data_IF_916045232493
#
_entry.id   IF_916045232493
#
_cell.length_a   1.000
_cell.length_b   1.000
_cell.length_c   1.000
_cell.angle_alpha   90.00
_cell.angle_beta   90.00
_cell.angle_gamma   90.00
#
_symmetry.space_group_name_H-M   'P 1'
#
loop_
_entity.id
_entity.type
_entity.pdbx_description
1 polymer ?
#
# COMPACT_ATOMS: atom_id res chain seq x y z
N UNK A 1 13.67 13.29 -7.85
CA UNK A 1 13.40 12.82 -9.10
C UNK A 1 14.28 13.57 -10.09
N UNK A 2 14.12 14.90 -10.19
CA UNK A 2 15.28 15.58 -11.03
C UNK A 2 16.38 15.12 -11.20
N UNK A 3 17.35 14.55 -9.94
CA UNK A 3 18.35 13.65 -11.02
C UNK A 3 18.12 12.95 -11.31
N UNK A 4 16.88 11.96 -11.41
CA UNK A 4 16.81 10.61 -11.81
C UNK A 4 16.41 11.27 -13.47
N UNK A 5 15.94 12.48 -13.95
CA UNK A 5 15.63 12.81 -14.67
C UNK A 5 17.12 13.19 -15.23
N UNK A 6 18.13 13.44 -15.05
CA UNK A 6 19.05 14.78 -15.51
C UNK A 6 20.42 13.04 -16.18
N UNK A 7 20.09 12.39 -15.54
CA UNK A 7 20.78 10.77 -15.35
C UNK A 7 20.92 9.77 -16.50
N UNK A 8 19.10 10.39 -17.52
CA UNK A 8 19.27 9.46 -18.51
C UNK A 8 20.16 9.78 -19.59
N UNK A 9 19.84 9.11 -20.74
CA UNK A 9 20.71 9.66 -21.83
C UNK A 9 20.38 9.07 -22.70
N UNK A 10 20.00 10.31 -23.94
CA UNK A 10 19.22 10.33 -25.22
C UNK A 10 19.26 9.22 -26.02
N UNK A 11 20.36 8.69 -26.15
CA UNK A 11 20.96 7.62 -27.12
C UNK A 11 21.26 6.01 -26.47
N UNK A 12 20.05 6.11 -25.32
CA UNK A 12 20.27 4.97 -24.47
C UNK A 12 19.25 4.40 -24.01
N UNK A 13 18.69 3.07 -24.50
CA UNK A 13 17.80 2.47 -23.51
C UNK A 13 18.10 1.99 -21.96
N UNK A 14 17.31 2.96 -20.97
CA UNK A 14 17.79 2.69 -19.88
C UNK A 14 16.20 2.37 -18.94
N UNK A 15 16.39 1.84 -17.77
CA UNK A 15 15.30 1.78 -16.82
C UNK A 15 16.15 2.72 -15.38
N UNK A 16 15.11 3.34 -14.99
CA UNK A 16 14.94 4.68 -13.43
C UNK A 16 13.81 3.76 -12.34
N UNK A 17 14.03 3.76 -11.65
CA UNK A 17 13.12 3.13 -10.16
C UNK A 17 13.06 4.75 -9.77
N UNK A 18 11.58 5.02 -9.28
CA UNK A 18 11.51 6.30 -8.30
C UNK A 18 10.60 5.98 -7.41
N UNK A 19 10.62 6.57 -5.91
CA UNK A 19 9.34 6.62 -4.87
C UNK A 19 9.30 8.08 -4.86
N UNK A 20 7.60 8.11 -5.30
CA UNK A 20 6.68 9.42 -5.23
C UNK A 20 5.17 9.33 -4.10
N UNK A 21 5.26 10.11 -3.34
CA UNK A 21 4.14 10.28 -2.86
C UNK A 21 3.77 11.83 -2.67
N UNK A 22 2.28 11.66 -3.23
CA UNK A 22 1.73 12.67 -3.44
C UNK A 22 0.77 12.98 -1.86
N UNK A 23 0.27 14.07 -1.62
CA UNK A 23 0.04 15.23 -0.45
C UNK A 23 -1.29 14.48 -0.29
N UNK A 24 -1.57 13.59 0.85
CA UNK A 24 -2.77 13.14 1.04
C UNK A 24 -2.86 11.76 0.94
N UNK A 25 -2.05 10.94 0.00
CA UNK A 25 -1.54 9.90 0.17
C UNK A 25 -1.03 8.89 1.49
N UNK A 26 -0.95 8.08 2.22
CA UNK A 26 -0.30 7.75 3.65
C UNK A 26 0.76 6.62 2.84
N UNK A 27 0.78 6.38 1.54
CA UNK A 27 2.01 5.71 1.23
C UNK A 27 2.59 5.97 0.29
N UNK A 28 4.10 6.00 -0.46
CA UNK A 28 4.62 6.19 -1.38
C UNK A 28 4.52 5.30 -2.52
N UNK A 29 4.05 5.58 -4.01
CA UNK A 29 4.22 4.75 -5.08
C UNK A 29 5.42 4.87 -5.93
N UNK A 30 5.78 3.36 -5.93
CA UNK A 30 7.21 3.13 -6.99
C UNK A 30 6.72 3.08 -7.94
N UNK A 31 7.73 3.74 -9.18
CA UNK A 31 6.96 4.29 -10.59
C UNK A 31 8.87 3.12 -11.52
N UNK A 32 8.20 2.73 -11.98
CA UNK A 32 9.18 2.44 -12.83
C UNK A 32 9.59 3.06 -14.41
N UNK A 33 10.24 3.65 -14.60
CA UNK A 33 10.23 4.66 -15.75
C UNK A 33 11.06 3.77 -16.60
N UNK A 34 10.66 3.74 -17.97
CA UNK A 34 11.33 2.72 -19.25
C UNK A 34 11.24 3.83 -20.28
N UNK A 35 12.68 4.53 -19.72
CA UNK A 35 13.41 5.58 -21.04
C UNK A 35 13.94 5.11 -22.45
N UNK A 36 13.00 5.94 -23.06
CA UNK A 36 13.34 5.28 -24.34
C UNK A 36 13.87 6.27 -25.78
N UNK A 37 15.19 6.92 -24.94
CA UNK A 37 15.58 7.72 -25.74
C UNK A 37 15.55 8.04 -27.07
N UNK A 38 15.73 9.32 -27.55
CA UNK A 38 15.48 9.37 -29.01
C UNK A 38 16.28 9.30 -29.96
N UNK A 39 17.72 8.60 -29.85
CA UNK A 39 18.28 7.75 -30.39
C UNK A 39 18.60 6.69 -30.65
N UNK A 40 17.46 5.85 -29.82
CA UNK A 40 17.18 4.34 -29.61
C UNK A 40 16.82 4.06 -30.99
N UNK A 41 17.08 3.06 -31.77
CA UNK A 41 16.76 2.26 -33.03
C UNK A 41 15.71 1.58 -32.85
N UNK A 42 14.49 1.46 -33.64
CA UNK A 42 13.15 1.16 -33.40
C UNK A 42 13.26 -0.52 -33.36
N UNK A 43 14.20 -1.43 -34.00
CA UNK A 43 14.66 -2.97 -33.63
C UNK A 43 14.64 -2.83 -31.93
N UNK A 44 15.50 -2.41 -31.26
CA UNK A 44 15.97 -2.11 -30.12
C UNK A 44 14.81 -2.20 -29.18
N UNK A 45 13.66 -1.33 -29.57
CA UNK A 45 12.48 -0.73 -29.20
C UNK A 45 11.84 -2.34 -28.59
N UNK A 46 11.71 -3.03 -30.35
CA UNK A 46 10.70 -4.32 -30.62
C UNK A 46 11.66 -5.10 -30.02
N UNK A 47 12.76 -5.34 -29.23
CA UNK A 47 13.36 -6.39 -29.13
C UNK A 47 13.21 -6.12 -27.25
N UNK A 48 13.02 -4.80 -26.86
CA UNK A 48 12.67 -4.82 -25.47
C UNK A 48 11.01 -4.62 -25.19
N UNK A 49 10.26 -4.95 -25.76
CA UNK A 49 8.84 -4.81 -25.71
C UNK A 49 8.18 -5.35 -24.38
N UNK A 50 8.32 -6.59 -24.13
CA UNK A 50 8.50 -7.33 -22.47
C UNK A 50 9.08 -6.90 -21.60
N UNK A 51 10.35 -6.15 -21.74
CA UNK A 51 10.98 -5.92 -20.54
C UNK A 51 10.76 -5.53 -19.23
N UNK A 52 10.01 -4.26 -19.72
CA UNK A 52 9.03 -3.52 -18.97
C UNK A 52 8.33 -4.16 -17.90
N UNK A 53 7.57 -5.02 -18.48
CA UNK A 53 6.73 -6.44 -18.05
C UNK A 53 7.29 -7.02 -16.87
N UNK A 54 8.34 -7.44 -17.61
CA UNK A 54 9.47 -8.47 -16.98
C UNK A 54 9.75 -7.76 -15.86
N UNK A 55 10.68 -6.90 -15.46
CA UNK A 55 11.05 -5.98 -14.80
C UNK A 55 9.96 -5.82 -13.49
N UNK A 56 8.37 -5.30 -13.74
CA UNK A 56 7.77 -5.44 -13.36
C UNK A 56 7.21 -6.26 -12.34
N UNK A 57 7.61 -7.43 -12.97
CA UNK A 57 7.06 -9.30 -12.32
C UNK A 57 8.25 -8.93 -11.14
N UNK A 58 9.25 -8.85 -12.00
CA UNK A 58 10.56 -9.41 -10.95
C UNK A 58 10.55 -8.58 -9.55
N UNK A 59 10.57 -6.87 -9.89
CA UNK A 59 10.74 -6.23 -8.98
C UNK A 59 9.56 -6.12 -8.67
N UNK A 60 8.74 -6.95 -7.55
CA UNK A 60 7.53 -7.05 -6.79
C UNK A 60 7.69 -5.30 -5.66
N UNK A 61 6.70 -4.79 -6.19
CA UNK A 61 6.46 -3.38 -5.47
C UNK A 61 6.46 -2.02 -6.65
N UNK A 62 6.99 -2.81 -7.84
CA UNK A 62 6.35 -1.42 -8.94
C UNK A 62 4.88 -1.27 -8.87
N UNK A 63 4.40 0.14 -8.92
CA UNK A 63 3.17 0.43 -8.68
C UNK A 63 2.47 0.77 -10.22
N UNK A 64 3.40 1.69 -10.79
CA UNK A 64 3.12 1.70 -12.52
C UNK A 64 4.26 1.73 -13.11
N UNK A 65 4.46 1.45 -14.28
CA UNK A 65 5.78 1.80 -15.29
C UNK A 65 5.28 2.73 -16.18
N UNK A 66 5.99 3.67 -16.51
CA UNK A 66 5.42 4.79 -17.21
C UNK A 66 6.62 4.58 -18.49
N UNK A 67 6.59 5.20 -19.83
CA UNK A 67 7.40 5.26 -20.68
C UNK A 67 7.76 6.45 -20.94
N UNK A 68 9.30 6.53 -21.08
CA UNK A 68 9.45 8.72 -21.16
C UNK A 68 10.42 8.38 -22.43
N UNK A 69 10.52 9.48 -23.31
CA UNK A 69 11.18 9.82 -24.31
C UNK A 69 12.27 10.95 -24.06
N UNK A 70 11.77 11.63 -23.73
CA UNK A 70 12.19 13.01 -22.81
C UNK A 70 12.30 13.68 -21.73
N UNK A 71 13.09 14.39 -21.31
CA UNK A 71 13.38 14.84 -19.88
C UNK A 71 11.93 14.82 -19.37
N UNK A 72 11.38 15.95 -19.92
CA UNK A 72 9.87 16.71 -19.56
C UNK A 72 8.98 15.55 -19.49
N UNK A 73 8.60 14.33 -19.29
CA UNK A 73 8.38 13.48 -19.30
C UNK A 73 8.42 12.27 -18.23
N UNK A 74 9.70 12.95 -17.44
CA UNK A 74 10.25 12.50 -16.59
C UNK A 74 10.06 13.39 -15.13
N UNK A 75 9.70 14.73 -15.46
CA UNK A 75 9.57 15.63 -14.57
C UNK A 75 8.34 15.17 -13.36
N UNK A 76 8.30 16.01 -12.50
CA UNK A 76 7.65 16.01 -10.92
C UNK A 76 6.03 15.75 -11.22
N UNK A 77 5.74 16.86 -12.39
CA UNK A 77 4.14 17.17 -12.46
C UNK A 77 3.79 16.07 -13.68
N UNK A 78 4.39 15.35 -14.80
CA UNK A 78 3.85 14.06 -15.14
C UNK A 78 3.91 13.27 -14.28
N UNK A 79 4.91 12.67 -13.70
CA UNK A 79 5.10 11.47 -12.72
C UNK A 79 3.51 11.73 -11.86
N UNK A 80 3.68 12.69 -10.87
CA UNK A 80 2.01 13.11 -10.30
C UNK A 80 0.72 13.08 -10.91
N UNK A 81 1.05 12.94 -12.12
CA UNK A 81 -0.25 13.11 -12.98
C UNK A 81 -0.73 11.64 -12.93
N UNK A 82 0.67 10.67 -13.51
CA UNK A 82 0.10 9.44 -14.06
C UNK A 82 -0.23 8.70 -12.76
N UNK A 83 0.69 9.06 -11.40
CA UNK A 83 0.98 7.90 -9.69
C UNK A 83 -1.34 8.57 -9.77
N UNK A 84 -1.21 9.70 -10.09
CA UNK A 84 -2.72 10.55 -8.95
C UNK A 84 -3.65 9.64 -9.54
N UNK A 85 -3.67 9.01 -11.07
CA UNK A 85 -4.55 8.02 -11.62
C UNK A 85 -4.87 6.40 -11.08
N UNK A 86 -3.75 6.49 -9.86
CA UNK A 86 -3.25 5.11 -9.36
C UNK A 86 -4.72 4.82 -7.81
N UNK A 87 -5.08 3.73 -7.97
CA UNK A 87 -6.15 3.45 -6.53
C UNK A 87 -5.39 3.70 -5.50
N UNK A 88 -6.10 4.55 -4.28
CA UNK A 88 -5.65 4.91 -2.95
C UNK A 88 -4.48 6.03 -3.19
N UNK A 89 -4.39 7.03 -4.20
CA UNK A 89 -3.57 8.43 -4.15
C UNK A 89 -4.66 9.49 -4.11
N UNK A 90 -5.85 9.07 -4.51
CA UNK A 90 -6.82 10.31 -4.64
C UNK A 90 -7.99 9.71 -3.51
N UNK A 91 -7.56 9.03 -3.06
CA UNK A 91 -8.55 8.66 -1.65
C UNK A 91 -8.33 9.69 -0.31
N UNK A 92 -9.84 10.63 -0.08
CA UNK A 92 -9.83 11.64 0.58
C UNK A 92 -10.65 10.78 1.57
N UNK A 93 -8.90 10.38 2.45
CA UNK A 93 -9.66 9.66 3.61
C UNK A 93 -10.49 10.71 4.41
N UNK A 94 -11.86 10.74 4.66
CA UNK A 94 -12.54 11.96 5.69
C UNK A 94 -11.46 11.74 6.79
N UNK A 95 -10.67 12.38 7.34
CA UNK A 95 -10.40 12.68 8.39
C UNK A 95 -11.65 12.94 9.27
N UNK A 96 -12.30 11.85 10.16
CA UNK A 96 -13.67 12.79 11.30
C UNK A 96 -12.39 13.14 11.82
N UNK A 97 -12.15 14.60 11.90
CA UNK A 97 -11.89 15.37 12.62
C UNK A 97 -12.85 14.78 13.42
N UNK A 98 -12.55 14.87 14.57
CA UNK A 98 -13.73 14.71 15.98
C UNK A 98 -13.57 16.22 16.39
N UNK A 99 -14.31 17.50 15.39
CA UNK A 99 -14.64 18.30 16.23
C UNK A 99 -15.51 17.68 17.66
N UNK A 100 -14.94 18.34 18.64
CA UNK A 100 -15.46 18.06 19.77
C UNK A 100 -16.98 18.91 19.64
N UNK A 101 -17.49 18.49 19.45
CA UNK A 101 -19.22 18.27 19.61
C UNK A 101 -20.04 17.01 19.48
N UNK A 102 -20.07 16.41 21.37
CA UNK A 102 -20.89 16.18 21.24
C UNK A 102 -22.06 15.00 20.57
N UNK A 103 -21.69 13.68 20.32
CA UNK A 103 -22.66 13.11 19.48
C UNK A 103 -21.80 11.25 19.73
N UNK A 104 -22.33 10.54 21.01
CA UNK A 104 -21.87 9.32 21.59
C UNK A 104 -21.22 8.22 20.23
N UNK A 105 -20.37 7.96 20.23
CA UNK A 105 -20.00 6.37 19.76
C UNK A 105 -20.60 5.36 20.55
N UNK A 106 -20.15 4.12 19.68
CA UNK A 106 -21.09 2.70 20.70
C UNK A 106 -20.35 2.86 21.81
N UNK A 107 -20.76 2.46 22.94
CA UNK A 107 -20.28 2.52 24.73
C UNK A 107 -19.00 1.75 24.35
N UNK A 108 -18.29 1.77 25.77
CA UNK A 108 -17.30 0.64 25.54
C UNK A 108 -18.00 -0.53 26.04
N UNK A 109 -17.92 -1.43 25.50
CA UNK A 109 -18.27 -2.62 25.83
C UNK A 109 -17.30 -3.07 27.28
N UNK A 110 -18.43 -2.85 28.22
CA UNK A 110 -17.83 -2.93 29.75
C UNK A 110 -17.82 -4.58 29.91
N UNK A 111 -16.66 -5.02 30.32
CA UNK A 111 -16.85 -6.63 30.64
C UNK A 111 -17.36 -6.79 31.60
N UNK A 112 -18.14 -7.81 31.69
CA UNK A 112 -19.59 -8.13 32.90
C UNK A 112 -18.33 -8.69 34.11
N UNK A 113 -17.36 -8.09 34.04
CA UNK A 113 -16.40 -8.85 35.42
C UNK A 113 -16.77 -8.19 36.65
N UNK A 114 -17.81 -9.69 37.37
CA UNK A 114 -18.07 -9.25 38.92
C UNK A 114 -16.78 -10.02 39.16
N UNK A 115 -15.75 -9.79 40.18
CA UNK A 115 -14.85 -10.22 41.11
C UNK A 115 -15.99 -10.72 41.82
N UNK A 116 -15.64 -12.52 41.61
CA UNK A 116 -15.75 -13.55 42.79
C UNK A 116 -15.58 -13.47 44.13
N UNK A 117 -16.05 -12.88 45.15
CA UNK A 117 -15.48 -12.68 46.58
C UNK A 117 -15.35 -14.17 47.05
N UNK A 118 -14.05 -14.69 46.86
CA UNK A 118 -13.77 -16.02 47.23
C UNK A 118 -14.08 -16.56 48.49
N UNK A 119 -15.29 -16.07 49.53
CA UNK A 119 -15.93 -16.13 51.01
C UNK A 119 -16.98 -16.99 50.97
N UNK A 120 -18.00 -17.61 49.70
CA UNK A 120 -19.44 -17.85 49.96
C UNK A 120 -19.58 -19.36 48.81
N UNK A 121 -18.12 -19.79 48.77
CA UNK A 121 -18.56 -20.76 48.02
C UNK A 121 -18.02 -22.49 48.47
N UNK A 122 -18.06 -22.13 50.06
CA UNK A 122 -18.02 -23.40 50.96
C UNK A 122 -19.09 -23.51 51.54
N UNK A 123 -20.60 -23.72 50.86
CA UNK A 123 -21.16 -24.31 51.87
C UNK A 123 -22.55 -25.00 50.25
N UNK A 124 -23.09 -26.12 50.52
CA UNK A 124 -24.04 -26.42 49.82
C UNK A 124 -23.91 -27.27 48.87
N UNK A 125 -23.67 -28.65 48.64
CA UNK A 125 -24.34 -29.86 47.73
C UNK A 125 -23.56 -30.02 46.86
N UNK A 126 -22.97 -31.41 47.25
CA UNK A 126 -22.95 -32.83 46.95
C UNK A 126 -23.78 -33.24 45.30
N UNK A 127 -22.93 -33.18 44.22
CA UNK A 127 -23.21 -33.77 42.82
C UNK A 127 -22.95 -34.99 43.38
N UNK A 128 -23.65 -36.32 43.38
CA UNK A 128 -23.51 -37.91 43.01
C UNK A 128 -23.70 -37.63 41.67
N UNK A 129 -22.19 -38.27 40.86
CA UNK A 129 -21.98 -38.57 39.79
C UNK A 129 -22.18 -39.80 40.22
N UNK A 130 -22.83 -40.96 40.02
CA UNK A 130 -22.40 -42.86 39.84
C UNK A 130 -22.19 -42.39 38.08
N UNK A 131 -21.20 -42.96 38.11
CA UNK A 131 -20.73 -43.29 36.20
C UNK A 131 -20.95 -45.19 36.88
N UNK A 132 -21.54 -45.87 36.13
CA UNK A 132 -21.59 -47.09 36.02
C UNK A 132 -21.02 -47.80 35.13
N UNK A 133 -19.71 -48.79 35.33
CA UNK A 133 -19.39 -49.11 34.52
C UNK A 133 -19.40 -50.52 34.29
N UNK A 134 -19.55 -50.73 33.07
CA UNK A 134 -20.40 -51.99 32.51
C UNK A 134 -19.10 -52.91 31.25
N UNK A 135 -18.31 -53.66 32.91
CA UNK A 135 -17.61 -54.97 31.87
C UNK A 135 -18.98 -56.28 31.73
#
# INVERSE_FOLDING_TARGET
MEELAKSFAPGKLQYGIGAVKRGGSGSAKIVLIHWQGEGVPSSRLVATANHATDLKRFLRGIHVVMIARSEEDVDMESILRVVGRLPGVNEIIPTTASSSETAAGPAPVGTNYRPVKAKKLISSQFIKLKAQVRL
#
